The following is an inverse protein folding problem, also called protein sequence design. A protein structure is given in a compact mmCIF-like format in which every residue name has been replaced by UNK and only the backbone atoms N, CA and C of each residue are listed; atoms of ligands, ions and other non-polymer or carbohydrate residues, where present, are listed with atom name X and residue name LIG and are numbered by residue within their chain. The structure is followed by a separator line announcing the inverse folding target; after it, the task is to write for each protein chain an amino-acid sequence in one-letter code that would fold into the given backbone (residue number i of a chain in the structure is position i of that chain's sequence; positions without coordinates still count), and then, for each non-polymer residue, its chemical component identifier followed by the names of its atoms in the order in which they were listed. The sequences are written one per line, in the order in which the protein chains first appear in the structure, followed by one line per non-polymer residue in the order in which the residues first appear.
data_IF_677945499061
#
_entry.id   IF_677945499061
#
_cell.length_a   1.000
_cell.length_b   1.000
_cell.length_c   1.000
_cell.angle_alpha   90.00
_cell.angle_beta   90.00
_cell.angle_gamma   90.00
#
_symmetry.space_group_name_H-M   'P 1'
#
loop_
_entity.id
_entity.type
_entity.pdbx_description
1 polymer ?
#
# COMPACT_ATOMS: atom_id res chain seq x y z
N UNK A 1 29.47 -12.71 6.62
CA UNK A 1 28.68 -11.75 6.63
C UNK A 1 27.41 -11.79 5.38
N UNK A 2 26.62 -12.53 5.83
CA UNK A 2 25.50 -12.86 5.56
C UNK A 2 24.92 -11.47 4.47
N UNK A 3 24.76 -11.22 3.47
CA UNK A 3 24.31 -9.91 2.50
C UNK A 3 22.67 -10.43 2.27
N UNK A 4 22.07 -10.87 3.17
CA UNK A 4 20.77 -11.11 2.54
C UNK A 4 20.04 -10.19 1.33
N UNK A 5 20.11 -10.36 0.48
CA UNK A 5 19.61 -9.96 -1.35
C UNK A 5 18.19 -9.97 -1.19
N UNK A 6 18.03 -9.02 0.05
CA UNK A 6 16.22 -8.47 -0.24
C UNK A 6 16.29 -7.56 -1.70
N UNK A 7 15.77 -7.72 -2.49
CA UNK A 7 15.68 -6.85 -3.89
C UNK A 7 14.92 -5.80 -2.94
N UNK A 8 15.67 -4.29 -3.29
CA UNK A 8 15.34 -3.05 -2.86
C UNK A 8 13.51 -2.79 -3.40
N UNK A 9 12.99 -2.84 -1.40
CA UNK A 9 11.51 -2.37 -1.97
C UNK A 9 11.25 -1.20 -2.49
N UNK A 10 10.17 -1.48 -3.54
CA UNK A 10 10.05 0.06 -4.27
C UNK A 10 9.71 0.87 -3.76
N UNK A 11 9.52 2.46 -4.05
CA UNK A 11 9.27 3.05 -3.16
C UNK A 11 7.85 4.21 -4.67
N UNK A 12 7.10 4.55 -3.98
CA UNK A 12 5.45 4.67 -4.78
C UNK A 12 5.21 6.08 -3.94
N UNK A 13 3.93 6.90 -4.73
CA UNK A 13 3.18 7.90 -3.98
C UNK A 13 1.97 6.97 -4.19
N UNK A 14 1.54 5.98 -5.15
CA UNK A 14 0.82 5.16 -5.53
C UNK A 14 1.69 4.03 -6.25
N UNK A 15 1.42 2.80 -5.58
CA UNK A 15 1.27 1.82 -5.75
C UNK A 15 1.35 1.29 -7.47
N UNK A 16 2.20 1.13 -7.90
CA UNK A 16 2.61 0.81 -9.64
C UNK A 16 1.98 1.97 -10.22
N UNK A 17 2.00 3.22 -9.79
CA UNK A 17 2.64 4.33 -10.75
C UNK A 17 4.20 4.64 -10.86
N UNK A 18 4.19 5.03 -11.96
CA UNK A 18 5.89 5.55 -12.10
C UNK A 18 5.78 7.31 -12.30
N UNK A 19 4.93 8.15 -12.05
CA UNK A 19 4.75 9.38 -12.74
C UNK A 19 4.32 10.18 -10.53
N UNK A 20 5.57 11.26 -10.91
CA UNK A 20 5.05 12.25 -9.98
C UNK A 20 3.54 13.11 -9.70
N UNK A 21 2.85 13.29 -8.76
CA UNK A 21 2.37 14.01 -9.01
C UNK A 21 2.50 15.63 -9.08
N UNK A 22 1.97 15.72 -10.20
CA UNK A 22 2.18 17.87 -10.98
C UNK A 22 1.69 18.64 -9.94
N UNK A 23 0.56 18.09 -9.44
CA UNK A 23 -0.18 19.08 -8.37
C UNK A 23 -0.22 18.53 -6.79
N UNK A 24 0.21 19.10 -5.93
CA UNK A 24 0.13 18.40 -4.47
C UNK A 24 -1.48 18.44 -4.24
N UNK A 25 -2.56 17.18 -4.38
CA UNK A 25 -3.53 16.71 -4.01
C UNK A 25 -3.23 16.37 -2.52
N UNK A 26 -3.50 17.05 -1.37
CA UNK A 26 -3.01 17.50 -0.33
C UNK A 26 -3.99 16.13 0.03
N UNK A 27 -5.17 15.51 -0.28
CA UNK A 27 -5.60 14.42 0.09
C UNK A 27 -6.11 13.87 -0.80
N UNK A 28 -5.14 12.10 -1.74
CA UNK A 28 -6.23 11.35 -2.53
C UNK A 28 -6.84 10.29 -1.60
N UNK A 29 -8.28 10.09 -2.11
CA UNK A 29 -9.32 9.25 -1.46
C UNK A 29 -9.90 8.33 -2.82
N UNK A 30 -9.86 7.11 -2.55
CA UNK A 30 -10.68 6.15 -3.18
C UNK A 30 -10.51 4.52 -2.58
N UNK A 31 -11.97 3.81 -3.76
CA UNK A 31 -11.71 2.51 -3.04
C UNK A 31 -10.76 1.93 -3.07
N UNK A 32 -10.24 0.79 -2.30
CA UNK A 32 -9.29 -0.15 -2.52
C UNK A 32 -9.59 -1.10 -3.74
N UNK A 33 -10.65 -1.57 -3.98
CA UNK A 33 -10.85 -2.34 -5.34
C UNK A 33 -10.46 -1.72 -6.45
N UNK A 34 -10.10 -0.20 -6.57
CA UNK A 34 -9.75 0.42 -8.26
C UNK A 34 -8.57 0.15 -8.38
N UNK A 35 -7.69 0.33 -7.18
CA UNK A 35 -6.03 -0.36 -7.60
C UNK A 35 -5.98 -1.58 -7.50
N UNK A 36 -6.47 -2.65 -5.97
CA UNK A 36 -6.38 -3.91 -6.15
C UNK A 36 -6.68 -4.65 -6.78
N UNK A 37 -7.92 -4.33 -7.69
CA UNK A 37 -8.44 -5.40 -9.16
C UNK A 37 -7.32 -5.84 -9.54
N UNK A 38 -6.52 -5.09 -10.22
CA UNK A 38 -5.84 -5.55 -11.34
C UNK A 38 -4.56 -6.02 -10.83
N UNK A 39 -4.24 -6.10 -9.55
CA UNK A 39 -2.95 -6.76 -8.78
C UNK A 39 -3.58 -8.23 -8.22
N UNK A 40 -4.78 -8.18 -8.61
CA UNK A 40 -5.22 -10.35 -8.12
C UNK A 40 -5.86 -9.80 -6.63
N UNK A 41 -5.52 -8.57 -6.40
CA UNK A 41 -6.34 -7.90 -4.78
C UNK A 41 -4.71 -8.10 -3.60
N UNK A 42 -3.55 -8.94 -4.08
CA UNK A 42 -2.12 -8.50 -3.93
C UNK A 42 -1.52 -7.41 -4.27
N UNK A 43 -1.05 -7.16 -2.96
CA UNK A 43 0.24 -5.65 -3.62
C UNK A 43 1.13 -5.71 -2.40
N UNK A 44 2.38 -6.11 -3.21
CA UNK A 44 3.68 -6.38 -2.80
C UNK A 44 4.00 -5.32 -2.00
N UNK A 45 5.48 -5.74 -0.74
CA UNK A 45 5.97 -4.64 0.05
C UNK A 45 6.56 -3.31 -0.81
N UNK A 46 6.01 -2.57 -0.55
CA UNK A 46 6.38 -0.90 -0.93
C UNK A 46 6.69 0.04 -0.13
N UNK A 47 7.40 1.10 -0.41
CA UNK A 47 7.22 1.96 0.70
C UNK A 47 6.68 3.67 -0.30
N UNK A 48 6.49 4.61 0.95
CA UNK A 48 5.88 6.00 0.52
C UNK A 48 6.89 6.91 1.09
N UNK A 49 7.28 7.39 0.05
CA UNK A 49 8.58 8.54 0.63
C UNK A 49 8.23 9.77 1.79
N UNK A 50 6.40 10.49 1.42
CA UNK A 50 6.09 11.41 1.80
C UNK A 50 5.10 11.64 1.71
N UNK A 51 4.10 10.60 2.07
CA UNK A 51 2.37 10.42 2.35
C UNK A 51 2.01 9.38 3.33
N UNK A 52 1.51 9.80 3.88
CA UNK A 52 0.39 9.09 5.24
C UNK A 52 -0.63 8.33 4.41
N UNK A 53 -0.46 6.90 4.47
CA UNK A 53 -1.82 6.13 3.65
C UNK A 53 -2.79 5.90 5.28
N UNK A 54 -4.02 5.91 4.45
CA UNK A 54 -5.43 6.02 5.80
C UNK A 54 -5.99 4.65 4.83
N UNK A 55 -6.12 3.18 5.76
CA UNK A 55 -7.03 2.20 5.17
C UNK A 55 -7.80 1.59 5.69
N UNK A 56 -8.97 1.88 5.68
CA UNK A 56 -10.42 1.80 6.23
C UNK A 56 -11.18 0.68 5.48
N UNK A 57 -11.41 -0.59 6.24
CA UNK A 57 -12.16 -1.89 5.70
C UNK A 57 -13.55 -1.84 6.13
N UNK A 58 -14.60 -1.02 5.38
CA UNK A 58 -16.14 -0.87 5.18
C UNK A 58 -16.79 -2.48 5.40
N UNK A 59 -16.52 -3.62 4.90
CA UNK A 59 -16.51 -4.92 5.03
C UNK A 59 -15.54 -5.76 5.04
N UNK A 60 -15.95 -6.79 5.12
CA UNK A 60 -14.74 -8.23 5.37
C UNK A 60 -14.08 -8.05 6.28
N UNK A 61 -12.39 -8.30 6.09
CA UNK A 61 -10.84 -8.26 5.84
C UNK A 61 -9.75 -8.50 5.45
N UNK A 62 -9.08 -7.76 5.74
CA UNK A 62 -7.74 -7.19 4.78
C UNK A 62 -6.71 -8.12 5.99
N UNK A 63 -5.51 -8.50 5.25
CA UNK A 63 -4.26 -9.48 5.55
C UNK A 63 -3.15 -7.91 5.01
N UNK A 64 -2.75 -7.38 6.09
CA UNK A 64 -1.75 -6.50 6.00
C UNK A 64 -0.50 -6.40 6.46
N UNK A 65 0.72 -6.18 5.82
CA UNK A 65 2.26 -6.72 6.60
C UNK A 65 2.76 -4.89 6.36
N UNK A 66 3.24 -4.87 7.81
CA UNK A 66 4.03 -2.90 8.32
C UNK A 66 5.12 -3.22 8.62
N UNK A 67 6.20 -2.96 8.16
CA UNK A 67 7.94 -3.64 8.57
C UNK A 67 8.42 -5.00 9.05
N UNK A 68 7.65 -5.60 8.40
CA UNK A 68 7.19 -7.24 8.44
C UNK A 68 6.49 -7.59 9.78
N UNK A 69 5.64 -7.32 10.12
CA UNK A 69 4.82 -7.61 11.13
C UNK A 69 3.29 -7.73 10.58
N UNK A 70 3.10 -9.17 10.57
CA UNK A 70 1.70 -8.93 9.69
C UNK A 70 0.40 -8.73 11.02
N UNK A 71 -0.67 -8.09 10.71
CA UNK A 71 -1.76 -7.99 11.30
C UNK A 71 -2.71 -8.32 9.89
N UNK A 72 -4.16 -8.59 10.88
CA UNK A 72 -5.37 -8.71 10.67
C UNK A 72 -6.16 -7.68 10.42
N UNK A 73 -6.90 -7.18 9.50
CA UNK A 73 -7.70 -6.11 9.48
C UNK A 73 -9.12 -6.48 9.53
N UNK A 74 -10.27 -6.57 10.45
CA UNK A 74 -11.37 -6.64 10.62
C UNK A 74 -11.98 -5.18 9.83
N UNK A 75 -13.17 -5.90 9.19
CA UNK A 75 -14.25 -4.32 9.31
C UNK A 75 -14.70 -3.72 10.54
N UNK A 76 -14.66 -2.41 10.13
CA UNK A 76 -14.90 -1.36 10.89
C UNK A 76 -16.26 -2.30 11.84
N UNK A 77 -16.93 -1.55 13.24
CA UNK A 77 -17.84 -1.10 13.81
C UNK A 77 -18.80 -0.25 13.49
#
# INVERSE_FOLDING_TARGET
MNLSSYPSIPVFKLYGEQQDWLSPDLLHCETISLRSRVHDWEIRPHRHADLCQLLYVHKGRAQVEIEGQQHVLEQSA
#
